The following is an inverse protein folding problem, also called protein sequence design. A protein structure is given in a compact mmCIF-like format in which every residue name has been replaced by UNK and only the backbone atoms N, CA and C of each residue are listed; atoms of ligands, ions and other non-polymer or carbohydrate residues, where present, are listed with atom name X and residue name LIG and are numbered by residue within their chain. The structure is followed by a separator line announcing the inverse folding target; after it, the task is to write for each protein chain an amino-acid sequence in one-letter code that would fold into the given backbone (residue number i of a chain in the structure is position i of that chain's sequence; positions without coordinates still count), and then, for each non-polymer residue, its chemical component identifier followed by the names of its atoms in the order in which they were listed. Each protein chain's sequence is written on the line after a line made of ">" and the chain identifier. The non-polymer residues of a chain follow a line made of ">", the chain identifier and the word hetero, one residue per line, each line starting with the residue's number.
data_IF_917145355197
#
_entry.id   IF_917145355197
#
_cell.length_a   1.000
_cell.length_b   1.000
_cell.length_c   1.000
_cell.angle_alpha   90.00
_cell.angle_beta   90.00
_cell.angle_gamma   90.00
#
_symmetry.space_group_name_H-M   'P 1'
#
loop_
_entity.id
_entity.type
_entity.pdbx_description
1 polymer ?
#
# COMPACT_ATOMS: atom_id res chain seq x y z
N UNK A 1 8.53 9.41 23.24
CA UNK A 1 8.59 7.61 22.84
C UNK A 1 7.10 7.66 22.33
N UNK A 2 7.06 7.47 20.95
CA UNK A 2 5.22 7.04 20.17
C UNK A 2 5.35 6.48 18.59
N UNK A 3 6.04 7.24 18.10
CA UNK A 3 6.45 6.86 16.72
C UNK A 3 6.72 5.50 16.69
N UNK A 4 7.74 4.42 17.29
CA UNK A 4 8.57 3.34 17.21
C UNK A 4 6.75 2.21 17.97
N UNK A 5 6.09 2.42 18.22
CA UNK A 5 5.62 1.80 19.28
C UNK A 5 3.95 1.23 18.00
N UNK A 6 3.67 2.31 17.00
CA UNK A 6 2.66 2.09 16.13
C UNK A 6 3.16 1.45 14.55
N UNK A 7 4.91 1.28 14.61
CA UNK A 7 5.64 0.20 13.15
C UNK A 7 5.35 -0.74 14.09
N UNK A 8 5.01 -1.26 15.49
CA UNK A 8 4.57 -2.62 15.74
C UNK A 8 3.40 -3.26 15.40
N UNK A 9 3.21 -3.46 14.00
CA UNK A 9 2.55 -4.10 13.30
C UNK A 9 3.33 -5.26 12.57
N UNK A 10 3.69 -6.58 13.81
CA UNK A 10 4.92 -6.84 13.52
C UNK A 10 5.47 -7.69 11.94
N UNK A 11 4.28 -7.36 10.77
CA UNK A 11 4.59 -7.84 10.01
C UNK A 11 5.89 -6.98 9.06
N UNK A 12 5.93 -5.55 9.36
CA UNK A 12 6.52 -4.51 8.59
C UNK A 12 7.86 -4.49 9.01
N UNK A 13 7.32 -4.91 10.72
CA UNK A 13 9.54 -4.56 11.30
C UNK A 13 10.42 -5.27 10.59
N UNK A 14 9.93 -6.83 10.63
CA UNK A 14 11.34 -7.35 9.80
C UNK A 14 11.75 -6.88 8.31
N UNK A 15 10.98 -6.05 7.67
CA UNK A 15 11.26 -5.93 6.59
C UNK A 15 12.10 -4.53 6.46
N UNK A 16 11.60 -3.97 6.90
CA UNK A 16 12.23 -2.34 7.84
C UNK A 16 13.77 -2.81 7.97
N UNK A 17 14.07 -3.39 9.21
CA UNK A 17 15.22 -4.21 9.77
C UNK A 17 15.94 -4.82 8.48
N UNK A 18 15.43 -5.71 7.95
CA UNK A 18 16.15 -6.11 6.46
C UNK A 18 17.06 -5.03 5.24
N UNK A 19 15.70 -4.42 5.27
CA UNK A 19 16.31 -3.14 4.16
C UNK A 19 17.00 -2.65 5.17
N UNK A 20 17.60 -2.23 5.88
CA UNK A 20 18.66 -1.17 6.92
C UNK A 20 19.72 -2.10 7.04
N UNK A 21 19.83 -3.25 7.10
CA UNK A 21 20.75 -4.47 7.08
C UNK A 21 21.21 -3.94 5.35
N UNK A 22 20.41 -4.25 4.67
CA UNK A 22 20.84 -3.88 2.94
C UNK A 22 21.58 -2.72 3.36
N UNK A 23 21.11 -1.75 3.18
CA UNK A 23 21.69 -0.58 3.10
C UNK A 23 23.19 -0.36 3.88
N UNK A 24 23.05 -0.84 5.49
CA UNK A 24 24.66 -0.92 5.43
C UNK A 24 25.06 -1.60 4.83
N UNK A 25 25.15 -3.22 4.23
CA UNK A 25 25.85 -3.87 3.86
C UNK A 25 26.79 -2.95 2.10
N UNK A 26 25.63 -2.13 1.86
CA UNK A 26 25.92 -1.62 0.75
C UNK A 26 27.14 -0.10 0.99
N UNK A 27 27.11 0.28 2.02
CA UNK A 27 27.70 1.36 3.03
C UNK A 27 28.82 0.82 2.79
N UNK A 28 29.34 -0.58 3.23
CA UNK A 28 30.27 -1.20 4.05
C UNK A 28 30.85 -1.44 1.87
N UNK A 29 30.31 -1.95 1.37
CA UNK A 29 30.75 -2.47 -0.06
C UNK A 29 30.87 -1.49 -1.24
N UNK A 30 30.22 -0.83 -0.83
CA UNK A 30 30.34 0.17 -1.97
C UNK A 30 29.63 2.01 -1.86
N UNK A 31 30.37 2.74 -0.88
CA UNK A 31 30.10 3.97 -0.23
C UNK A 31 29.66 4.89 -1.01
N UNK A 32 30.25 4.83 -2.17
CA UNK A 32 30.24 5.70 -3.43
C UNK A 32 28.37 5.27 -3.79
N UNK A 33 28.09 4.50 -3.80
CA UNK A 33 26.62 3.44 -4.29
C UNK A 33 25.63 4.08 -3.56
N UNK A 34 25.74 4.62 -2.35
CA UNK A 34 24.95 4.93 -1.36
C UNK A 34 23.84 6.20 -1.94
N UNK A 35 24.24 7.25 -2.36
CA UNK A 35 23.68 7.95 -2.76
C UNK A 35 23.03 8.07 -3.83
N UNK A 36 23.40 7.03 -4.83
CA UNK A 36 21.97 6.74 -6.06
C UNK A 36 21.56 5.60 -5.42
N UNK A 37 21.43 4.67 -4.67
CA UNK A 37 20.62 3.99 -4.04
C UNK A 37 19.38 4.55 -3.22
N UNK A 38 19.88 5.81 -2.20
CA UNK A 38 18.96 6.88 -1.73
C UNK A 38 18.08 7.61 -2.51
N UNK A 39 18.95 8.13 -3.90
CA UNK A 39 18.07 8.57 -4.25
C UNK A 39 16.90 7.99 -4.94
N UNK A 40 16.99 5.99 -5.99
CA UNK A 40 16.60 5.62 -6.17
C UNK A 40 14.70 5.15 -5.25
N UNK A 41 15.37 5.20 -3.99
CA UNK A 41 14.46 4.76 -2.82
C UNK A 41 13.60 5.78 -2.46
N UNK A 42 14.25 7.21 -2.47
CA UNK A 42 12.78 8.52 -2.77
C UNK A 42 12.49 8.88 -3.15
N UNK A 43 12.69 8.46 -4.49
CA UNK A 43 11.96 8.17 -6.14
C UNK A 43 10.58 7.65 -5.96
N UNK A 44 11.13 6.11 -5.31
CA UNK A 44 9.98 5.33 -5.27
C UNK A 44 9.05 5.48 -4.37
N UNK A 45 9.50 6.25 -3.12
CA UNK A 45 8.49 6.52 -2.37
C UNK A 45 7.90 7.51 -2.72
N UNK A 46 8.33 8.56 -3.04
CA UNK A 46 7.60 9.77 -3.54
C UNK A 46 6.37 9.49 -4.95
N UNK A 47 6.84 8.13 -5.42
CA UNK A 47 6.19 7.91 -6.57
C UNK A 47 4.59 7.10 -5.91
N UNK A 48 4.77 6.21 -4.91
CA UNK A 48 3.81 5.77 -4.31
C UNK A 48 2.76 6.51 -3.80
N UNK A 49 3.38 7.59 -3.26
CA UNK A 49 2.61 8.77 -2.53
C UNK A 49 1.63 9.18 -3.56
N UNK A 50 2.18 9.89 -4.76
CA UNK A 50 1.58 10.52 -5.86
C UNK A 50 0.40 9.85 -6.71
N UNK A 51 1.09 8.43 -6.82
CA UNK A 51 0.24 7.68 -7.02
C UNK A 51 -1.07 7.29 -6.27
N UNK A 52 -1.26 6.79 -4.74
CA UNK A 52 -2.53 7.01 -4.37
C UNK A 52 -2.85 8.06 -3.81
N UNK A 53 -2.25 9.16 -3.84
CA UNK A 53 -3.60 10.31 -4.37
C UNK A 53 -4.02 11.05 -5.07
N UNK A 54 -3.48 10.71 -6.29
CA UNK A 54 -3.69 10.84 -7.61
C UNK A 54 -4.58 9.71 -7.97
N UNK A 55 -4.91 8.90 -7.49
CA UNK A 55 -6.13 7.89 -7.66
C UNK A 55 -7.54 8.07 -7.08
N UNK A 56 -6.68 8.79 -5.65
CA UNK A 56 -8.27 9.48 -5.21
C UNK A 56 -8.63 10.83 -5.61
N UNK A 57 -8.21 11.72 -5.66
CA UNK A 57 -8.42 12.79 -6.35
C UNK A 57 -8.68 12.76 -7.26
N UNK A 58 -8.56 12.02 -8.53
CA UNK A 58 -9.51 11.37 -9.59
C UNK A 58 -10.82 10.71 -9.50
N UNK A 59 -10.85 10.11 -8.44
CA UNK A 59 -12.41 9.52 -8.42
C UNK A 59 -12.59 9.36 -6.38
N UNK A 60 -13.16 10.51 -6.50
CA UNK A 60 -13.54 10.79 -5.11
C UNK A 60 -14.82 9.74 -4.43
N UNK A 61 -15.53 9.56 -6.26
CA UNK A 61 -16.75 8.52 -5.80
C UNK A 61 -16.79 7.08 -5.86
N UNK A 62 -15.77 6.71 -6.45
CA UNK A 62 -15.79 5.02 -6.82
C UNK A 62 -14.95 4.34 -6.07
N UNK A 63 -14.94 4.52 -4.72
CA UNK A 63 -13.24 4.03 -3.84
C UNK A 63 -14.00 2.19 -3.01
N UNK A 64 -13.18 1.74 -3.33
CA UNK A 64 -13.45 0.02 -3.13
C UNK A 64 -14.39 -0.48 -1.69
N UNK A 65 -14.41 0.86 -1.03
CA UNK A 65 -15.15 0.42 0.02
C UNK A 65 -16.45 0.73 0.05
N UNK A 66 -16.85 1.49 -0.88
CA UNK A 66 -18.57 1.98 -1.16
C UNK A 66 -18.97 0.87 -2.01
N UNK A 67 -18.22 -0.55 -2.05
CA UNK A 67 -18.88 -1.58 -2.48
C UNK A 67 -19.08 -2.42 -1.84
N UNK A 68 -18.61 -2.19 -0.42
CA UNK A 68 -18.89 -3.21 0.64
C UNK A 68 -20.11 -3.31 1.07
N UNK A 69 -20.46 -4.26 1.37
CA UNK A 69 -22.04 -4.40 2.07
C UNK A 69 -22.16 -4.09 3.57
N UNK A 70 -20.53 -4.19 4.36
CA UNK A 70 -20.63 -3.66 5.55
C UNK A 70 -19.33 -2.67 5.39
N UNK A 71 -19.86 -1.43 5.94
CA UNK A 71 -18.70 -0.61 5.47
C UNK A 71 -17.74 -0.72 6.71
N UNK A 72 -16.59 -0.87 6.77
CA UNK A 72 -15.24 -1.11 7.36
C UNK A 72 -15.08 -0.34 8.44
N UNK A 73 -15.59 0.59 8.02
CA UNK A 73 -15.40 1.70 8.88
C UNK A 73 -16.32 1.88 10.40
N UNK A 74 -17.25 0.76 10.05
CA UNK A 74 -18.32 0.62 11.13
C UNK A 74 -18.22 0.12 12.10
N UNK A 75 -16.77 -0.94 11.67
CA UNK A 75 -16.69 -2.07 12.40
C UNK A 75 -15.00 -1.92 13.10
N UNK A 76 -15.05 -0.68 13.06
CA UNK A 76 -13.27 -0.32 13.85
C UNK A 76 -13.23 -0.71 15.11
N UNK A 77 -12.71 -1.28 15.77
CA UNK A 77 -13.00 -1.41 17.55
C UNK A 77 -14.01 -2.47 17.99
N UNK A 78 -14.69 -2.85 17.28
CA UNK A 78 -15.93 -3.93 17.07
C UNK A 78 -15.18 -5.03 17.31
N UNK A 79 -15.35 -6.19 18.77
CA UNK A 79 -14.87 -7.97 18.47
C UNK A 79 -14.98 -8.19 16.98
N UNK A 80 -14.58 -9.37 16.25
CA UNK A 80 -14.73 -9.51 14.96
C UNK A 80 -15.88 -10.35 14.65
N UNK A 81 -16.55 -9.65 13.84
CA UNK A 81 -17.92 -10.51 13.94
C UNK A 81 -17.97 -11.87 13.35
N UNK A 82 -18.15 -13.18 13.72
CA UNK A 82 -17.86 -14.35 13.75
C UNK A 82 -18.58 -14.83 12.17
N UNK A 83 -17.78 -14.55 11.10
CA UNK A 83 -17.54 -14.89 9.71
C UNK A 83 -17.64 -16.21 9.69
N UNK A 84 -18.66 -17.29 9.05
CA UNK A 84 -18.07 -19.02 8.92
C UNK A 84 -16.87 -18.76 8.52
N UNK A 85 -16.45 -19.77 8.36
CA UNK A 85 -15.31 -20.68 7.86
C UNK A 85 -14.80 -20.28 6.44
N UNK A 86 -16.01 -20.13 6.04
CA UNK A 86 -15.52 -19.71 4.34
C UNK A 86 -16.30 -18.37 3.76
N UNK A 87 -16.74 -17.42 5.02
CA UNK A 87 -17.29 -16.32 4.94
C UNK A 87 -16.08 -15.14 4.57
N UNK A 88 -15.96 -14.22 3.58
CA UNK A 88 -15.33 -13.28 3.80
C UNK A 88 -15.83 -11.83 4.86
N UNK A 89 -14.30 -11.93 5.53
CA UNK A 89 -14.99 -10.67 6.44
C UNK A 89 -15.51 -9.34 6.83
N UNK A 90 -15.66 -9.01 5.15
CA UNK A 90 -16.65 -7.86 4.56
C UNK A 90 -16.95 -8.33 3.15
N UNK A 91 -17.83 -8.35 2.67
CA UNK A 91 -18.70 -8.92 1.94
C UNK A 91 -18.94 -7.67 0.61
N UNK A 92 -18.90 -8.32 -0.58
CA UNK A 92 -19.39 -7.18 -1.30
C UNK A 92 -20.61 -7.14 -1.73
N UNK A 93 -20.98 -5.94 -2.15
CA UNK A 93 -22.32 -6.12 -2.60
C UNK A 93 -22.76 -6.86 -3.62
N UNK A 94 -24.16 -7.81 -3.76
CA UNK A 94 -24.07 -9.07 -4.88
C UNK A 94 -24.35 -8.10 -6.03
N UNK A 95 -23.91 -8.70 -7.05
CA UNK A 95 -23.83 -8.20 -9.01
C UNK A 95 -22.72 -6.95 -8.76
N UNK A 96 -22.08 -6.19 -7.95
CA UNK A 96 -20.84 -5.61 -8.03
C UNK A 96 -19.41 -6.24 -8.14
N UNK A 97 -19.58 -7.20 -7.90
CA UNK A 97 -17.93 -7.79 -8.06
C UNK A 97 -17.02 -7.36 -8.94
N UNK A 98 -17.38 -7.58 -10.27
CA UNK A 98 -16.72 -6.94 -11.65
C UNK A 98 -16.41 -5.36 -11.47
N UNK A 99 -17.18 -5.04 -10.94
CA UNK A 99 -17.37 -3.47 -10.90
C UNK A 99 -16.09 -3.08 -9.46
N UNK A 100 -16.23 -3.78 -8.68
CA UNK A 100 -15.31 -3.84 -7.21
C UNK A 100 -13.43 -4.29 -8.32
N UNK A 101 -13.23 -5.39 -9.13
CA UNK A 101 -12.54 -5.84 -9.43
C UNK A 101 -11.57 -4.40 -10.24
N UNK A 102 -12.70 -4.23 -11.23
CA UNK A 102 -12.40 -3.28 -11.96
C UNK A 102 -11.73 -2.04 -11.17
N UNK A 103 -12.51 -1.63 -10.70
CA UNK A 103 -11.88 -0.53 -9.44
C UNK A 103 -10.44 -0.79 -9.15
N UNK A 104 -10.24 -2.36 -8.13
CA UNK A 104 -9.10 -2.34 -8.06
C UNK A 104 -8.05 -2.23 -8.71
N UNK A 105 -8.34 -2.83 -10.05
CA UNK A 105 -7.21 -3.09 -11.14
C UNK A 105 -7.02 -1.77 -11.35
N UNK A 106 -7.85 -0.91 -11.53
CA UNK A 106 -7.74 0.25 -11.86
C UNK A 106 -6.35 1.19 -11.33
N UNK A 107 -6.40 0.61 -9.55
CA UNK A 107 -5.90 1.68 -8.82
C UNK A 107 -4.49 0.98 -8.69
N UNK A 108 -4.28 -0.59 -9.01
CA UNK A 108 -3.24 -0.74 -9.32
C UNK A 108 -2.57 -0.07 -10.46
N UNK A 109 -2.97 -0.27 -11.75
CA UNK A 109 -2.61 0.52 -13.12
C UNK A 109 -2.32 1.84 -12.81
N UNK A 110 -2.85 2.82 -12.55
CA UNK A 110 -2.23 4.02 -11.80
C UNK A 110 -1.35 3.93 -11.15
N UNK A 111 -1.09 3.42 -10.33
CA UNK A 111 0.02 3.05 -9.16
C UNK A 111 1.48 2.65 -9.87
N UNK A 112 1.13 1.75 -10.92
CA UNK A 112 2.24 0.77 -11.69
C UNK A 112 2.30 2.22 -12.48
N UNK A 113 1.81 2.52 -12.97
CA UNK A 113 2.33 3.33 -14.30
C UNK A 113 2.73 4.74 -13.90
N UNK A 114 2.29 5.00 -12.95
CA UNK A 114 3.59 6.15 -12.11
C UNK A 114 4.80 5.66 -11.34
N UNK A 115 5.02 4.27 -10.94
CA UNK A 115 5.93 3.77 -10.68
C UNK A 115 7.04 3.61 -11.76
N UNK A 116 6.48 3.06 -12.43
CA UNK A 116 6.98 2.96 -13.94
C UNK A 116 7.73 4.11 -14.26
N UNK A 117 7.34 5.22 -14.46
CA UNK A 117 7.63 6.59 -15.21
C UNK A 117 8.49 7.07 -14.48
N UNK A 118 8.53 7.15 -12.96
CA UNK A 118 9.21 7.66 -12.46
C UNK A 118 10.48 6.75 -11.86
N UNK A 119 10.61 5.32 -12.54
CA UNK A 119 11.81 4.96 -12.15
C UNK A 119 12.19 4.29 -13.22
N UNK A 120 11.80 4.66 -14.40
CA UNK A 120 12.08 4.51 -16.13
C UNK A 120 12.68 6.01 -16.89
N UNK A 121 12.27 7.24 -16.35
CA UNK A 121 12.30 7.90 -16.43
C UNK A 121 13.74 8.99 -16.09
N UNK A 122 14.81 7.54 -15.98
CA UNK A 122 15.81 7.95 -15.65
C UNK A 122 16.96 6.90 -15.98
#
# INVERSE_FOLDING_TARGET
>A
MSLLHKVRYQRLRNWIILAAVLLLAIAIVSPMQLGVTLYKLSLVSIAAILGYHLDRALFPYASPGSYLIDDWKNTLGKPPVPSGRNEPEFPVATGYELVFAAVLLRRALIVSAICIGVTMGL
#
